data_IF_825562399558
#
_entry.id   IF_825562399558
#
_cell.length_a   1.000
_cell.length_b   1.000
_cell.length_c   1.000
_cell.angle_alpha   90.00
_cell.angle_beta   90.00
_cell.angle_gamma   90.00
#
_symmetry.space_group_name_H-M   'P 1'
#
loop_
_entity.id
_entity.type
_entity.pdbx_description
1 polymer ?
#
# COMPACT_ATOMS: atom_id res chain seq x y z
N UNK A 1 -75.10 -35.88 -26.22
CA UNK A 1 -74.31 -34.81 -25.75
C UNK A 1 -73.28 -34.98 -24.87
N UNK A 2 -71.87 -34.38 -25.47
CA UNK A 2 -70.75 -34.16 -24.59
C UNK A 2 -69.60 -33.69 -25.50
N UNK A 3 -69.16 -32.25 -25.61
CA UNK A 3 -67.96 -32.07 -26.46
C UNK A 3 -67.10 -31.87 -25.55
N UNK A 4 -66.07 -32.29 -25.47
CA UNK A 4 -64.70 -32.08 -24.40
C UNK A 4 -63.86 -31.32 -25.80
N UNK A 5 -63.46 -30.03 -25.35
CA UNK A 5 -62.65 -29.26 -25.62
C UNK A 5 -61.25 -29.08 -25.36
N UNK A 6 -60.00 -29.65 -25.93
CA UNK A 6 -58.97 -30.01 -25.40
C UNK A 6 -58.33 -28.40 -25.75
N UNK A 7 -57.93 -27.62 -24.23
CA UNK A 7 -57.10 -26.48 -24.99
C UNK A 7 -55.35 -27.04 -24.90
N UNK A 8 -54.94 -27.54 -25.74
CA UNK A 8 -53.18 -27.58 -25.99
C UNK A 8 -52.21 -26.09 -25.35
N UNK A 9 -51.34 -26.20 -24.37
CA UNK A 9 -50.65 -25.16 -23.68
C UNK A 9 -49.54 -25.24 -25.01
N UNK A 10 -49.23 -24.34 -25.77
CA UNK A 10 -47.86 -24.31 -26.45
C UNK A 10 -47.13 -23.79 -25.32
N UNK A 11 -45.88 -24.51 -24.81
CA UNK A 11 -44.62 -24.45 -24.27
C UNK A 11 -43.82 -23.50 -25.04
N UNK A 12 -43.58 -22.08 -25.47
CA UNK A 12 -42.54 -21.64 -25.92
C UNK A 12 -41.26 -21.29 -24.76
N UNK A 13 -40.33 -22.40 -25.52
CA UNK A 13 -39.06 -22.27 -24.93
C UNK A 13 -38.48 -20.81 -25.18
N UNK A 14 -38.22 -20.25 -24.52
CA UNK A 14 -37.15 -18.96 -24.83
C UNK A 14 -35.64 -19.64 -24.88
N UNK A 15 -35.41 -19.87 -26.29
CA UNK A 15 -33.59 -20.40 -26.19
C UNK A 15 -33.68 -18.96 -26.13
N UNK A 16 -32.27 -18.79 -24.79
CA UNK A 16 -31.38 -17.47 -24.83
C UNK A 16 -30.40 -18.38 -25.74
N UNK A 17 -29.68 -17.65 -27.01
CA UNK A 17 -28.75 -17.08 -27.43
C UNK A 17 -27.66 -17.20 -26.69
N UNK A 18 -26.55 -18.10 -26.22
CA UNK A 18 -25.48 -17.81 -25.30
C UNK A 18 -24.36 -17.08 -26.02
N UNK A 19 -24.88 -15.77 -25.83
CA UNK A 19 -23.70 -14.46 -26.51
C UNK A 19 -22.31 -15.14 -26.36
N UNK A 20 -21.34 -15.32 -27.35
CA UNK A 20 -19.85 -15.93 -27.44
C UNK A 20 -19.11 -15.19 -26.53
N UNK A 21 -18.57 -15.59 -25.94
CA UNK A 21 -17.44 -14.37 -24.70
C UNK A 21 -16.46 -14.45 -25.17
N UNK A 22 -16.26 -12.96 -25.72
CA UNK A 22 -14.50 -13.02 -26.43
C UNK A 22 -14.18 -12.14 -25.13
N UNK A 23 -12.72 -12.44 -24.98
CA UNK A 23 -11.71 -11.47 -24.49
C UNK A 23 -11.95 -10.19 -24.66
N UNK A 24 -11.89 -9.45 -23.30
CA UNK A 24 -12.20 -7.67 -23.52
C UNK A 24 -10.76 -7.03 -24.00
N UNK A 25 -10.63 -6.43 -25.15
CA UNK A 25 -9.90 -5.72 -26.04
C UNK A 25 -8.36 -5.18 -24.85
N UNK A 26 -9.51 -4.46 -23.73
CA UNK A 26 -8.55 -4.22 -22.17
C UNK A 26 -8.63 -4.51 -20.61
N UNK A 27 -8.02 -6.13 -21.17
CA UNK A 27 -8.19 -7.12 -19.87
C UNK A 27 -8.53 -5.89 -18.67
N UNK A 28 -9.26 -6.38 -17.58
CA UNK A 28 -9.17 -5.57 -16.39
C UNK A 28 -8.30 -6.04 -15.74
N UNK A 29 -7.67 -5.62 -14.55
CA UNK A 29 -7.08 -5.43 -13.79
C UNK A 29 -6.87 -5.19 -11.85
N UNK A 30 -6.52 -5.88 -11.15
CA UNK A 30 -6.45 -5.00 -9.58
C UNK A 30 -5.11 -5.18 -9.15
N UNK A 31 -4.80 -4.24 -8.58
CA UNK A 31 -3.53 -4.25 -7.96
C UNK A 31 -4.02 -3.46 -6.41
N UNK A 32 -3.39 -3.71 -5.23
CA UNK A 32 -3.96 -3.50 -4.17
C UNK A 32 -2.60 -3.40 -3.02
N UNK A 33 -2.36 -2.57 -2.30
CA UNK A 33 -1.09 -2.18 -1.38
C UNK A 33 -1.60 -1.74 -0.19
N UNK A 34 -1.06 -2.14 0.74
CA UNK A 34 -0.97 -1.64 2.29
C UNK A 34 0.92 -0.44 2.20
N UNK A 35 -0.03 0.28 2.87
CA UNK A 35 0.57 1.71 2.89
C UNK A 35 0.56 1.93 4.57
N UNK A 36 1.17 2.04 5.39
CA UNK A 36 1.03 2.26 6.70
C UNK A 36 0.08 0.79 7.22
N UNK A 37 -1.15 1.52 7.92
CA UNK A 37 -1.91 1.18 8.34
C UNK A 37 -3.40 1.00 7.34
N UNK A 38 -3.45 1.77 5.94
CA UNK A 38 -4.24 1.94 5.00
C UNK A 38 -4.12 0.79 4.16
N UNK A 39 -5.01 0.67 3.80
CA UNK A 39 -4.75 0.14 2.33
C UNK A 39 -5.22 0.68 1.14
N UNK A 40 -4.62 0.94 0.06
CA UNK A 40 -5.02 0.83 -1.61
C UNK A 40 -5.11 0.42 -2.25
N UNK A 41 -6.02 0.24 -3.23
CA UNK A 41 -6.09 -0.36 -4.01
C UNK A 41 -6.70 0.89 -5.48
N UNK A 42 -6.18 -0.44 -6.60
CA UNK A 42 -6.42 0.27 -7.79
C UNK A 42 -7.35 -0.94 -9.08
N UNK A 43 -8.65 -0.10 -9.51
CA UNK A 43 -9.03 -1.34 -10.26
C UNK A 43 -9.06 -0.68 -12.16
N UNK A 44 -8.83 -0.99 -12.71
CA UNK A 44 -8.61 -0.52 -14.04
C UNK A 44 -8.63 -1.80 -15.30
N UNK A 45 -8.94 -1.11 -16.77
CA UNK A 45 -8.08 -1.81 -17.51
C UNK A 45 -6.79 -1.20 -18.09
N UNK A 46 -6.52 -2.25 -19.11
CA UNK A 46 -4.83 -2.06 -19.17
C UNK A 46 -4.99 -2.06 -20.90
N UNK A 47 -5.57 -1.10 -21.82
CA UNK A 47 -4.94 -0.81 -22.52
C UNK A 47 -3.49 -1.00 -23.59
N UNK A 48 -3.85 -1.61 -24.87
CA UNK A 48 -2.43 -2.17 -25.39
C UNK A 48 -2.23 -1.10 -26.34
N UNK A 49 -0.92 -0.80 -27.13
CA UNK A 49 -0.55 0.13 -27.95
C UNK A 49 -0.68 -0.37 -29.19
N UNK A 50 -0.57 -2.09 -29.65
CA UNK A 50 -0.51 -2.67 -31.00
C UNK A 50 -0.14 -1.57 -31.80
N UNK A 51 1.21 -1.18 -31.31
CA UNK A 51 1.78 -0.24 -32.77
C UNK A 51 1.20 1.15 -32.97
N UNK A 52 0.76 1.41 -32.11
CA UNK A 52 0.26 2.86 -32.04
C UNK A 52 1.14 4.00 -31.02
N UNK A 53 1.09 5.19 -30.98
CA UNK A 53 1.48 6.27 -30.30
C UNK A 53 0.56 6.55 -29.27
N UNK A 54 0.10 6.66 -28.57
CA UNK A 54 -0.51 7.11 -27.82
C UNK A 54 -0.42 8.83 -27.12
N UNK A 55 0.90 8.78 -26.31
CA UNK A 55 0.76 10.09 -25.66
C UNK A 55 0.81 11.23 -26.86
N UNK A 56 0.19 12.21 -27.06
CA UNK A 56 0.98 13.30 -28.17
C UNK A 56 0.03 12.97 -29.60
N UNK A 57 -0.53 11.85 -29.48
CA UNK A 57 -1.31 11.57 -30.64
C UNK A 57 -2.55 10.87 -30.04
N UNK A 58 -2.66 9.74 -30.39
CA UNK A 58 -4.23 8.74 -29.76
C UNK A 58 -5.03 10.18 -27.97
N UNK A 59 -4.09 10.14 -27.33
CA UNK A 59 -3.92 10.87 -26.39
C UNK A 59 -3.45 12.06 -26.48
N UNK A 60 -4.40 13.03 -26.88
CA UNK A 60 -3.64 14.17 -27.34
C UNK A 60 -3.23 15.07 -25.54
N UNK A 61 -1.86 15.94 -25.87
CA UNK A 61 -1.52 16.08 -23.94
C UNK A 61 -2.67 17.62 -24.04
N UNK A 62 -2.90 17.81 -22.43
CA UNK A 62 -3.63 18.79 -22.35
C UNK A 62 -5.49 18.81 -22.29
N UNK A 63 -5.96 17.16 -22.53
CA UNK A 63 -7.24 16.50 -22.40
C UNK A 63 -7.24 15.82 -21.19
N UNK A 64 -8.21 15.70 -20.70
CA UNK A 64 -8.38 14.46 -19.49
C UNK A 64 -9.03 13.12 -20.30
N UNK A 65 -8.20 12.45 -19.76
CA UNK A 65 -8.07 11.00 -19.76
C UNK A 65 -8.84 9.91 -18.95
N UNK A 66 -9.60 9.27 -19.22
CA UNK A 66 -9.92 8.56 -17.45
C UNK A 66 -8.75 7.42 -17.36
N UNK A 67 -7.59 7.59 -17.76
CA UNK A 67 -6.64 6.45 -17.18
C UNK A 67 -6.62 5.41 -17.27
N UNK A 68 -6.96 4.56 -18.17
CA UNK A 68 -7.28 3.51 -18.61
C UNK A 68 -8.01 3.42 -20.35
N UNK A 69 -8.60 2.15 -20.31
CA UNK A 69 -9.86 1.71 -21.38
C UNK A 69 -10.66 1.09 -20.37
N UNK A 70 -12.08 1.11 -21.68
CA UNK A 70 -13.28 0.51 -20.85
C UNK A 70 -14.26 1.09 -19.35
N UNK A 71 -13.92 0.81 -18.78
CA UNK A 71 -13.93 1.43 -17.01
C UNK A 71 -12.86 2.52 -16.63
N UNK A 72 -13.93 3.66 -15.92
CA UNK A 72 -12.68 4.37 -15.27
C UNK A 72 -12.31 3.64 -14.43
N UNK A 73 -10.81 4.08 -14.24
CA UNK A 73 -9.94 3.56 -13.25
C UNK A 73 -10.59 4.10 -11.74
N UNK A 74 -10.23 3.03 -11.03
CA UNK A 74 -11.62 3.77 -9.48
C UNK A 74 -9.68 3.25 -8.35
N UNK A 75 -9.98 3.89 -7.80
CA UNK A 75 -8.76 4.27 -6.39
C UNK A 75 -9.65 4.21 -5.28
N UNK A 76 -9.07 2.63 -4.40
CA UNK A 76 -10.10 2.97 -2.71
C UNK A 76 -8.86 2.96 -2.27
N UNK A 77 -8.97 4.12 -1.13
CA UNK A 77 -7.96 4.35 0.37
C UNK A 77 -9.02 3.52 1.44
N UNK A 78 -8.87 2.86 2.41
CA UNK A 78 -9.65 2.01 3.50
C UNK A 78 -9.22 3.23 4.72
N UNK A 79 -8.42 3.82 4.50
CA UNK A 79 -8.46 5.03 5.40
C UNK A 79 -7.82 6.35 4.93
N UNK A 80 -7.80 7.06 5.85
CA UNK A 80 -7.07 8.76 5.33
C UNK A 80 -5.85 8.67 4.96
N UNK A 81 -5.22 8.79 3.66
CA UNK A 81 -3.79 9.05 3.38
C UNK A 81 -3.59 11.02 2.74
N UNK A 82 -1.78 10.75 2.76
CA UNK A 82 -1.71 11.78 2.02
C UNK A 82 -1.39 11.04 0.57
N UNK A 83 -1.91 12.11 -0.62
CA UNK A 83 -1.46 11.99 -1.78
C UNK A 83 -1.04 12.98 -2.58
N UNK A 84 0.19 12.96 -2.64
CA UNK A 84 1.30 13.95 -3.33
C UNK A 84 0.88 14.99 -2.16
N UNK A 85 0.95 15.01 -0.82
CA UNK A 85 0.88 15.95 -0.04
C UNK A 85 -0.13 16.75 0.64
N UNK A 86 -1.25 16.09 -0.08
CA UNK A 86 -2.89 16.44 0.32
C UNK A 86 -3.43 15.44 0.89
N UNK A 87 -4.62 15.72 1.64
CA UNK A 87 -5.42 14.61 2.54
C UNK A 87 -6.37 13.73 1.51
N UNK A 88 -6.30 12.82 1.56
CA UNK A 88 -7.19 12.06 0.90
C UNK A 88 -8.36 11.16 1.67
N UNK A 89 -9.33 11.44 2.41
CA UNK A 89 -10.40 10.66 3.35
C UNK A 89 -10.43 9.24 2.40
N UNK A 90 -10.90 8.24 3.64
CA UNK A 90 -10.91 6.95 3.15
C UNK A 90 -12.55 6.91 1.87
N UNK A 91 -12.28 6.49 0.87
CA UNK A 91 -13.42 6.19 0.09
C UNK A 91 -13.02 5.61 -0.89
N UNK A 92 -13.51 5.49 -2.31
CA UNK A 92 -13.23 5.12 -3.67
C UNK A 92 -13.85 6.50 -4.57
N UNK A 93 -12.61 6.68 -6.05
CA UNK A 93 -12.64 8.09 -6.22
C UNK A 93 -12.10 6.84 -7.93
N UNK A 94 -12.54 7.97 -8.56
CA UNK A 94 -12.23 8.22 -10.24
C UNK A 94 -10.92 8.69 -10.23
N UNK A 95 -10.28 8.07 -10.84
CA UNK A 95 -8.75 8.44 -11.53
C UNK A 95 -8.35 8.54 -12.56
N UNK A 96 -8.69 10.16 -12.92
CA UNK A 96 -8.75 11.14 -14.13
C UNK A 96 -6.90 11.50 -14.02
N UNK A 97 -6.52 11.26 -15.24
CA UNK A 97 -5.15 12.18 -15.72
C UNK A 97 -5.31 13.50 -16.97
N UNK A 98 -4.14 14.36 -16.97
CA UNK A 98 -4.14 15.39 -18.17
C UNK A 98 -2.61 14.55 -18.34
N UNK A 99 -2.17 14.32 -19.52
CA UNK A 99 -1.08 13.59 -19.87
C UNK A 99 -0.71 15.10 -20.49
N UNK A 100 0.90 15.33 -20.26
CA UNK A 100 1.86 16.43 -21.01
C UNK A 100 3.31 16.16 -21.06
N UNK A 101 3.68 16.71 -21.60
CA UNK A 101 5.38 16.11 -22.08
C UNK A 101 6.59 15.66 -21.19
N UNK A 102 6.23 16.97 -19.75
CA UNK A 102 7.26 16.93 -18.92
C UNK A 102 6.11 16.62 -17.39
N UNK A 103 5.17 16.82 -17.51
CA UNK A 103 4.05 16.86 -16.19
C UNK A 103 2.70 15.95 -16.39
N UNK A 104 1.98 15.20 -15.83
CA UNK A 104 0.86 14.80 -15.85
C UNK A 104 0.32 15.72 -14.78
N UNK A 105 -1.06 15.90 -14.76
CA UNK A 105 -1.94 16.45 -14.13
C UNK A 105 -2.67 14.99 -13.85
N UNK A 106 -2.54 14.44 -12.62
CA UNK A 106 -3.44 13.43 -11.74
C UNK A 106 -4.74 14.44 -11.39
N UNK A 107 -5.86 13.43 -11.28
CA UNK A 107 -7.07 13.99 -10.63
C UNK A 107 -7.79 12.62 -10.19
N UNK A 108 -8.50 12.81 -8.58
CA UNK A 108 -9.23 12.17 -8.21
C UNK A 108 -10.29 13.13 -7.70
N UNK A 109 -11.45 11.84 -8.69
CA UNK A 109 -13.11 12.87 -8.77
C UNK A 109 -14.11 12.05 -7.99
N UNK A 110 -14.52 12.65 -6.90
CA UNK A 110 -15.83 11.45 -6.24
C UNK A 110 -16.80 10.55 -6.78
N UNK A 111 -16.96 10.50 -9.04
CA UNK A 111 -17.39 9.44 -8.76
C UNK A 111 -16.54 8.71 -9.41
N UNK A 112 -16.82 7.48 -8.59
CA UNK A 112 -16.24 6.50 -9.09
C UNK A 112 -16.70 5.37 -9.94
N UNK A 113 -17.38 5.76 -10.55
CA UNK A 113 -18.63 5.14 -11.20
C UNK A 113 -18.50 5.18 -12.88
N UNK A 114 -18.03 6.27 -13.44
CA UNK A 114 -18.51 6.73 -14.76
C UNK A 114 -18.03 5.70 -15.55
N UNK A 115 -18.68 5.75 -16.18
CA UNK A 115 -18.63 4.81 -18.10
C UNK A 115 -17.91 6.07 -18.99
N UNK A 116 -16.52 6.32 -18.30
CA UNK A 116 -15.22 6.79 -19.15
C UNK A 116 -15.47 8.22 -18.87
N UNK A 117 -14.15 8.63 -19.91
CA UNK A 117 -14.29 10.32 -19.70
C UNK A 117 -15.32 11.39 -20.07
N UNK A 118 -16.20 10.59 -20.76
CA UNK A 118 -17.09 11.66 -21.51
C UNK A 118 -18.71 12.15 -20.17
N UNK A 119 -18.20 11.31 -19.05
CA UNK A 119 -19.22 11.75 -18.09
C UNK A 119 -18.57 12.17 -16.98
N UNK A 120 -17.05 12.78 -17.07
CA UNK A 120 -16.13 13.80 -16.37
C UNK A 120 -16.66 14.92 -15.95
N UNK A 121 -17.29 15.46 -14.65
CA UNK A 121 -17.67 16.52 -14.03
C UNK A 121 -16.22 17.23 -13.51
N UNK A 122 -15.44 18.25 -13.94
CA UNK A 122 -14.46 18.59 -13.02
C UNK A 122 -15.41 19.43 -11.80
N UNK A 123 -16.65 19.95 -11.69
CA UNK A 123 -17.10 19.96 -10.02
C UNK A 123 -16.64 19.08 -9.12
N UNK A 124 -16.57 17.61 -9.67
CA UNK A 124 -16.42 16.82 -8.90
C UNK A 124 -14.84 16.42 -8.57
N UNK A 125 -13.81 17.11 -8.95
CA UNK A 125 -13.04 17.10 -8.57
C UNK A 125 -12.34 17.18 -7.54
N UNK A 126 -11.92 16.16 -6.55
CA UNK A 126 -11.56 16.50 -5.28
C UNK A 126 -10.14 16.88 -5.26
N UNK A 127 -8.57 15.97 -5.38
CA UNK A 127 -7.63 16.27 -5.75
C UNK A 127 -7.17 16.67 -6.69
N UNK A 128 -6.45 18.16 -7.15
CA UNK A 128 -5.73 17.88 -8.73
C UNK A 128 -4.38 18.25 -8.38
N UNK A 129 -3.18 17.50 -8.80
CA UNK A 129 -1.52 17.53 -8.41
C UNK A 129 -1.12 17.03 -9.61
N UNK A 130 0.20 18.00 -9.83
CA UNK A 130 1.06 17.33 -10.93
C UNK A 130 2.20 16.66 -10.22
N UNK A 131 2.92 15.72 -11.40
CA UNK A 131 3.82 14.52 -11.00
C UNK A 131 4.58 15.02 -12.01
N UNK A 132 5.75 14.34 -11.88
CA UNK A 132 6.46 14.80 -13.39
C UNK A 132 6.50 13.59 -14.25
N UNK A 133 6.94 13.36 -15.30
CA UNK A 133 6.82 12.04 -16.58
C UNK A 133 8.14 12.36 -16.34
N UNK A 134 8.62 10.91 -16.35
CA UNK A 134 9.87 10.34 -17.07
C UNK A 134 9.97 9.43 -17.97
N UNK A 135 11.18 9.24 -18.58
CA UNK A 135 11.39 8.13 -19.49
C UNK A 135 11.38 6.95 -18.67
N UNK A 136 10.93 5.98 -19.60
CA UNK A 136 11.00 4.93 -19.16
C UNK A 136 11.64 3.10 -20.43
N UNK A 137 11.92 2.27 -19.82
CA UNK A 137 11.53 1.16 -20.59
C UNK A 137 10.46 0.94 -21.51
N UNK A 138 10.00 0.75 -22.78
CA UNK A 138 9.03 0.59 -23.76
C UNK A 138 8.19 -0.42 -22.79
N UNK A 139 6.62 0.00 -22.36
CA UNK A 139 5.73 -1.28 -21.99
C UNK A 139 4.71 -1.13 -22.84
N UNK A 140 4.39 -2.38 -23.34
CA UNK A 140 3.28 -2.42 -24.32
C UNK A 140 1.90 -2.26 -24.03
N UNK A 141 1.71 -2.93 -22.55
CA UNK A 141 0.36 -2.38 -21.60
C UNK A 141 0.23 -1.45 -21.19
N UNK A 142 -0.65 -0.61 -20.72
CA UNK A 142 -0.62 0.44 -19.89
C UNK A 142 -1.01 -0.32 -18.31
N UNK A 143 -0.28 0.06 -17.56
CA UNK A 143 0.38 -0.50 -16.10
C UNK A 143 0.14 0.36 -15.34
N UNK A 144 -0.63 -0.12 -13.98
CA UNK A 144 -0.64 0.38 -13.12
C UNK A 144 -0.01 -0.32 -11.78
N UNK A 145 0.71 0.07 -10.95
CA UNK A 145 1.69 -0.80 -10.28
C UNK A 145 2.06 0.34 -8.57
N UNK A 146 1.90 -0.42 -7.48
CA UNK A 146 3.00 0.21 -6.99
C UNK A 146 4.62 -0.09 -6.32
N UNK A 147 5.21 1.24 -6.17
CA UNK A 147 6.51 1.26 -5.97
C UNK A 147 7.72 1.73 -4.66
N UNK A 148 8.52 1.36 -4.96
CA UNK A 148 8.72 2.39 -3.90
C UNK A 148 8.95 2.64 -2.31
N UNK A 149 8.79 1.26 -1.93
CA UNK A 149 8.09 1.27 -0.30
C UNK A 149 8.44 1.51 0.50
N UNK A 150 8.01 1.96 1.89
CA UNK A 150 8.90 1.94 2.92
C UNK A 150 7.38 1.20 3.89
N UNK A 151 7.32 1.36 5.10
CA UNK A 151 6.37 0.97 5.79
C UNK A 151 4.84 2.37 5.75
N UNK A 152 5.56 3.53 5.79
CA UNK A 152 4.15 4.53 5.87
C UNK A 152 4.09 5.03 4.56
N UNK A 153 4.96 4.50 3.12
CA UNK A 153 5.18 5.21 2.42
C UNK A 153 4.95 4.52 0.96
N UNK A 154 4.60 4.88 -0.32
CA UNK A 154 4.56 3.47 -1.23
C UNK A 154 4.40 4.66 -2.84
N UNK A 155 4.84 4.77 -3.66
CA UNK A 155 4.44 5.65 -5.02
C UNK A 155 3.56 4.58 -5.88
N UNK A 156 2.06 5.10 -6.28
CA UNK A 156 1.86 4.62 -7.47
C UNK A 156 2.32 5.30 -8.94
N UNK A 157 2.81 3.82 -9.24
CA UNK A 157 3.26 4.02 -10.72
C UNK A 157 2.65 4.12 -11.72
N UNK A 158 1.97 4.79 -12.80
CA UNK A 158 1.60 4.74 -14.28
C UNK A 158 2.19 4.38 -15.13
N UNK A 159 2.29 3.27 -16.03
CA UNK A 159 3.09 3.33 -16.89
C UNK A 159 2.62 3.01 -18.21
N UNK A 160 3.32 3.59 -19.55
CA UNK A 160 2.92 3.15 -20.67
C UNK A 160 3.73 3.57 -22.09
N UNK A 161 4.24 3.24 -23.00
CA UNK A 161 5.02 3.12 -23.95
C UNK A 161 6.14 3.61 -23.16
N UNK A 162 7.03 4.79 -23.58
CA UNK A 162 8.26 5.22 -22.57
C UNK A 162 8.12 6.11 -21.45
N UNK A 163 6.60 6.57 -21.04
CA UNK A 163 6.77 7.47 -20.24
C UNK A 163 6.06 6.64 -18.77
N UNK A 164 6.84 7.21 -17.79
CA UNK A 164 6.08 6.62 -16.50
C UNK A 164 5.86 8.18 -15.15
N UNK A 165 5.20 8.19 -14.70
CA UNK A 165 4.16 8.99 -13.39
C UNK A 165 4.65 8.21 -12.35
N UNK A 166 4.72 8.75 -11.36
CA UNK A 166 4.50 8.26 -9.93
C UNK A 166 3.68 9.38 -8.92
N UNK A 167 3.05 8.84 -8.03
CA UNK A 167 2.47 9.40 -7.41
C UNK A 167 2.22 8.92 -5.86
N UNK A 168 2.83 10.02 -5.88
CA UNK A 168 3.59 9.26 -3.89
C UNK A 168 2.48 9.47 -3.03
N UNK A 169 2.23 8.56 -2.38
CA UNK A 169 1.08 7.98 -0.90
C UNK A 169 2.04 8.11 0.23
N UNK A 170 1.36 8.42 1.12
CA UNK A 170 1.42 8.39 2.95
C UNK A 170 0.07 8.00 3.48
N UNK A 171 0.36 7.07 4.15
CA UNK A 171 -0.38 7.24 5.65
C UNK A 171 0.54 7.63 6.68
N UNK A 172 -0.47 8.95 7.24
CA UNK A 172 0.46 8.94 8.53
C UNK A 172 -0.35 8.71 10.00
N UNK A 173 0.21 7.19 10.30
CA UNK A 173 -0.70 6.07 11.22
C UNK A 173 -0.01 6.72 12.75
N UNK A 174 0.89 7.70 12.78
CA UNK A 174 1.12 7.99 14.36
C UNK A 174 0.46 7.96 15.21
N UNK A 175 -0.61 9.04 15.15
CA UNK A 175 -1.21 9.39 16.16
C UNK A 175 -2.19 8.19 16.45
N UNK A 176 -2.60 7.28 15.57
CA UNK A 176 -3.48 5.97 15.94
C UNK A 176 -2.78 4.93 16.42
N UNK A 177 -1.56 4.76 16.09
CA UNK A 177 -0.53 3.82 16.68
C UNK A 177 -0.20 4.60 18.07
N UNK A 178 -0.17 5.88 18.69
CA UNK A 178 0.33 6.11 19.69
C UNK A 178 -1.77 5.72 20.83
N UNK A 179 -2.35 6.05 20.02
CA UNK A 179 -3.81 5.77 20.68
C UNK A 179 -3.63 4.15 21.16
N UNK A 180 -3.65 3.30 20.38
CA UNK A 180 -3.76 1.84 20.37
C UNK A 180 -2.53 1.53 21.95
N UNK A 181 -1.18 2.50 21.12
CA UNK A 181 -0.43 1.68 21.72
C UNK A 181 -1.22 2.19 23.88
N UNK A 182 -1.19 3.49 23.92
CA UNK A 182 -1.69 3.64 25.37
C UNK A 182 -2.95 2.98 25.80
N UNK A 183 -4.05 2.79 24.87
CA UNK A 183 -4.84 1.84 25.73
C UNK A 183 -4.56 0.55 25.56
N UNK A 184 -3.24 -0.18 25.08
CA UNK A 184 -3.04 -1.88 25.26
C UNK A 184 -1.84 -1.57 26.73
N UNK A 185 -1.20 -0.29 26.92
CA UNK A 185 -0.19 -0.12 27.85
C UNK A 185 -1.33 0.05 29.49
N UNK A 186 -2.27 0.92 29.21
CA UNK A 186 -3.41 0.60 30.40
C UNK A 186 -4.21 -0.67 30.57
N UNK A 187 -3.90 -1.66 30.04
CA UNK A 187 -4.96 -2.79 30.58
C UNK A 187 -3.83 -3.51 31.66
N UNK A 188 -4.44 -3.79 32.47
CA UNK A 188 -3.77 -4.61 33.84
C UNK A 188 -3.43 -5.38 33.82
N UNK A 189 -3.46 -6.46 32.42
CA UNK A 189 -2.98 -7.77 31.93
C UNK A 189 -1.91 -7.67 30.92
N UNK A 190 -1.31 -6.42 30.92
CA UNK A 190 -1.00 -5.75 29.43
C UNK A 190 0.63 -7.03 29.59
N UNK A 191 0.95 -7.58 28.26
CA UNK A 191 1.82 -9.11 27.88
C UNK A 191 2.99 -7.91 27.78
N UNK A 192 4.23 -9.35 27.51
CA UNK A 192 5.76 -8.57 27.28
C UNK A 192 5.31 -8.16 26.17
N UNK A 193 4.59 -9.08 25.03
CA UNK A 193 4.82 -8.84 23.76
C UNK A 193 4.84 -7.47 23.40
N UNK A 194 3.58 -6.93 23.99
CA UNK A 194 2.87 -5.53 24.15
C UNK A 194 4.25 -4.58 24.33
N UNK A 195 4.75 -4.77 25.41
CA UNK A 195 6.05 -3.95 26.25
C UNK A 195 6.59 -3.81 25.11
N UNK A 196 7.07 -5.15 24.16
CA UNK A 196 8.08 -4.81 23.25
C UNK A 196 7.33 -4.51 22.04
N UNK A 197 6.28 -4.73 21.80
CA UNK A 197 5.71 -3.43 20.54
C UNK A 197 5.79 -1.95 20.79
N UNK A 198 5.88 -1.52 21.79
CA UNK A 198 6.50 -0.50 22.53
C UNK A 198 7.38 0.16 22.40
N UNK A 199 8.31 -0.45 23.12
CA UNK A 199 9.78 -0.10 22.72
C UNK A 199 10.34 -0.06 21.79
N UNK A 200 9.85 -1.38 20.76
CA UNK A 200 10.57 -1.17 19.22
C UNK A 200 9.95 0.12 18.37
N UNK A 201 7.96 0.16 18.64
CA UNK A 201 8.05 1.59 18.01
C UNK A 201 8.66 3.13 18.54
N UNK A 202 8.51 2.92 19.60
CA UNK A 202 9.65 4.26 20.16
C UNK A 202 10.78 4.43 19.14
N UNK A 203 11.79 3.04 19.69
CA UNK A 203 12.51 3.19 19.17
C UNK A 203 12.90 3.56 17.40
N UNK A 204 11.65 3.06 16.59
CA UNK A 204 12.25 2.95 15.20
C UNK A 204 11.54 4.65 14.89
N UNK A 205 10.90 4.84 15.69
CA UNK A 205 10.01 6.57 15.75
C UNK A 205 11.11 7.48 16.46
N UNK A 206 12.23 7.29 16.87
CA UNK A 206 12.86 8.14 17.11
C UNK A 206 12.44 8.93 18.65
N UNK A 207 11.44 8.42 19.54
CA UNK A 207 10.84 8.74 20.51
C UNK A 207 11.73 8.64 21.55
N UNK A 208 11.30 8.87 22.72
CA UNK A 208 12.05 9.14 24.38
C UNK A 208 12.47 7.08 24.29
N UNK A 209 13.48 7.02 24.51
CA UNK A 209 14.99 5.74 24.43
C UNK A 209 14.69 5.34 26.35
N UNK A 210 14.65 6.29 26.85
CA UNK A 210 14.48 6.28 28.09
C UNK A 210 13.41 5.26 28.87
N UNK A 211 12.20 5.55 28.13
CA UNK A 211 11.05 4.82 27.94
C UNK A 211 11.17 3.43 27.12
N UNK A 212 11.16 3.50 26.18
CA UNK A 212 11.46 2.63 25.09
C UNK A 212 12.60 1.27 26.04
N UNK A 213 13.70 1.82 27.00
CA UNK A 213 14.55 1.30 27.54
C UNK A 213 13.78 0.51 28.79
N UNK A 214 12.90 1.38 29.43
CA UNK A 214 12.26 0.57 30.48
C UNK A 214 11.31 -0.43 30.29
N UNK A 215 10.47 -0.69 29.15
CA UNK A 215 10.11 -1.37 28.47
C UNK A 215 10.71 -2.94 28.31
N UNK A 216 11.66 -2.35 27.36
CA UNK A 216 12.81 -3.76 27.40
C UNK A 216 13.20 -4.23 28.51
N UNK A 217 13.94 -3.77 29.33
CA UNK A 217 14.15 -3.74 30.76
C UNK A 217 12.94 -5.15 31.70
N UNK A 218 11.57 -4.50 31.20
CA UNK A 218 10.63 -5.00 32.12
C UNK A 218 10.24 -6.46 31.19
N UNK A 219 10.39 -6.47 29.82
CA UNK A 219 10.68 -7.88 28.88
C UNK A 219 11.43 -9.02 29.52
N UNK A 220 12.86 -8.18 29.13
CA UNK A 220 13.81 -8.92 29.76
C UNK A 220 14.07 -9.87 31.16
N UNK A 221 13.09 -8.80 31.62
CA UNK A 221 12.92 -9.93 32.93
C UNK A 221 11.96 -11.25 33.22
N UNK A 222 11.26 -11.19 32.27
CA UNK A 222 9.99 -11.96 32.35
C UNK A 222 10.19 -12.80 31.16
N UNK A 223 10.54 -12.50 30.21
CA UNK A 223 10.21 -12.97 28.84
C UNK A 223 11.93 -12.91 28.02
N UNK A 224 13.00 -14.29 28.13
CA UNK A 224 14.29 -14.09 27.93
C UNK A 224 14.76 -14.94 26.63
N UNK A 225 14.15 -14.29 25.46
CA UNK A 225 14.83 -14.86 23.92
C UNK A 225 15.16 -13.98 23.12
N UNK A 226 16.28 -14.70 22.29
CA UNK A 226 17.04 -13.85 21.35
C UNK A 226 16.52 -12.60 20.70
N UNK A 227 15.35 -12.53 20.32
CA UNK A 227 14.86 -11.56 19.65
C UNK A 227 14.48 -9.95 20.98
N UNK A 228 14.09 -10.68 22.32
CA UNK A 228 14.02 -9.32 22.94
C UNK A 228 15.51 -8.74 23.69
N UNK A 229 16.50 -9.42 23.61
CA UNK A 229 17.93 -8.98 23.91
C UNK A 229 17.68 -8.33 22.71
N UNK A 230 17.83 -8.51 21.59
CA UNK A 230 18.54 -7.63 20.62
C UNK A 230 17.71 -6.07 20.59
N UNK A 231 16.55 -6.38 20.73
CA UNK A 231 15.92 -5.23 21.28
C UNK A 231 16.22 -3.47 21.91
N UNK A 232 16.65 -4.91 22.92
CA UNK A 232 16.90 -3.76 24.30
C UNK A 232 18.61 -3.70 24.18
N UNK A 233 19.15 -4.65 23.18
CA UNK A 233 20.68 -3.74 22.82
C UNK A 233 20.55 -2.77 21.91
N UNK A 234 19.28 -2.76 20.48
CA UNK A 234 19.68 -1.62 19.58
C UNK A 234 19.41 -0.22 20.54
N UNK A 235 18.45 -0.57 21.75
CA UNK A 235 17.81 1.08 22.27
C UNK A 235 19.14 1.19 22.81
N UNK A 236 19.63 0.20 23.97
CA UNK A 236 21.34 0.72 24.56
C UNK A 236 22.61 1.36 23.48
N UNK A 237 22.79 0.53 22.40
CA UNK A 237 23.56 1.44 21.41
C UNK A 237 23.17 2.69 21.58
N UNK A 238 21.84 3.14 21.10
CA UNK A 238 21.68 4.43 20.75
C UNK A 238 21.71 5.12 22.03
N UNK A 239 21.56 4.90 23.25
CA UNK A 239 21.84 5.11 23.93
C UNK A 239 23.43 5.84 24.56
N UNK A 240 24.18 4.92 23.61
CA UNK A 240 25.82 5.02 24.10
C UNK A 240 25.98 4.08 25.33
N UNK A 241 24.82 3.23 25.41
CA UNK A 241 25.37 2.39 26.86
C UNK A 241 25.66 0.88 26.76
N UNK A 242 27.07 1.06 25.91
CA UNK A 242 27.47 -0.50 25.25
C UNK A 242 27.78 -1.36 26.40
N UNK A 243 27.70 -1.36 27.51
CA UNK A 243 28.04 -2.20 28.63
C UNK A 243 26.74 -3.26 28.64
N UNK A 244 25.39 -2.19 28.83
CA UNK A 244 24.39 -3.19 28.26
C UNK A 244 24.27 -4.10 26.98
N UNK A 245 24.52 -3.04 26.07
CA UNK A 245 24.33 -3.65 24.77
C UNK A 245 25.43 -4.82 24.34
N UNK A 246 26.36 -4.86 24.52
CA UNK A 246 27.23 -5.94 24.92
C UNK A 246 26.69 -7.44 25.37
N UNK A 247 26.20 -6.65 27.04
CA UNK A 247 25.80 -7.95 27.77
C UNK A 247 25.04 -8.98 27.09
N UNK A 248 23.95 -8.08 26.44
CA UNK A 248 22.54 -8.70 25.63
C UNK A 248 22.80 -9.25 24.96
N UNK A 249 24.26 -8.66 24.26
CA UNK A 249 24.70 -9.07 22.70
C UNK A 249 25.17 -11.00 22.94
N UNK A 250 25.80 -10.93 24.10
CA UNK A 250 26.52 -12.12 24.49
C UNK A 250 25.49 -13.10 25.09
N UNK A 251 24.24 -12.67 25.83
CA UNK A 251 23.51 -13.66 26.15
C UNK A 251 22.60 -13.91 24.68
N UNK A 252 22.20 -12.91 24.02
CA UNK A 252 21.21 -13.37 23.02
C UNK A 252 22.00 -14.19 21.39
N UNK A 253 23.09 -14.12 21.18
CA UNK A 253 24.24 -14.25 20.60
C UNK A 253 24.30 -16.13 20.66
N UNK A 254 23.94 -16.54 21.87
CA UNK A 254 24.29 -18.43 22.60
C UNK A 254 22.81 -18.82 22.16
N UNK A 255 21.55 -17.49 22.88
CA UNK A 255 20.08 -18.70 22.08
C UNK A 255 19.72 -18.76 20.84
N UNK A 256 20.27 -17.56 20.03
CA UNK A 256 20.40 -17.60 18.22
C UNK A 256 20.85 -18.58 18.16
N UNK A 257 22.31 -18.95 18.32
CA UNK A 257 23.12 -20.02 17.88
C UNK A 257 22.42 -21.41 18.20
N UNK A 258 21.74 -21.64 19.13
CA UNK A 258 20.88 -22.96 20.10
C UNK A 258 19.84 -23.17 18.95
N UNK A 259 18.94 -21.67 18.18
CA UNK A 259 17.89 -21.89 17.50
C UNK A 259 18.30 -22.15 15.93
N UNK A 260 19.56 -22.01 15.80
CA UNK A 260 20.03 -22.05 14.08
C UNK A 260 19.83 -20.60 13.70
N UNK A 261 19.12 -19.55 14.42
CA UNK A 261 19.06 -18.27 13.30
C UNK A 261 20.05 -17.83 13.03
N UNK A 262 20.76 -17.63 12.07
CA UNK A 262 21.89 -17.30 11.49
C UNK A 262 21.48 -15.71 11.14
N UNK A 263 20.67 -15.50 11.10
CA UNK A 263 20.22 -13.51 11.06
C UNK A 263 20.29 -12.81 12.62
N UNK A 264 19.52 -13.40 13.28
CA UNK A 264 20.03 -12.92 14.38
C UNK A 264 21.71 -13.19 15.38
N UNK A 265 22.60 -13.99 14.94
CA UNK A 265 23.53 -13.98 15.26
C UNK A 265 24.52 -13.48 14.43
N UNK A 266 24.16 -12.98 13.45
CA UNK A 266 24.78 -11.68 12.88
C UNK A 266 24.73 -10.72 13.19
N UNK A 267 23.19 -10.53 13.55
CA UNK A 267 22.79 -9.03 14.13
C UNK A 267 23.84 -8.63 15.87
N UNK A 268 23.50 -10.03 16.32
CA UNK A 268 24.86 -9.92 17.50
C UNK A 268 26.17 -9.52 17.26
N UNK A 269 26.74 -10.28 16.64
CA UNK A 269 27.89 -10.03 16.26
C UNK A 269 28.19 -8.66 15.52
N UNK A 270 27.56 -7.70 15.01
CA UNK A 270 27.68 -6.54 15.03
C UNK A 270 27.78 -5.68 16.15
N UNK A 271 26.34 -5.89 16.75
CA UNK A 271 26.83 -5.50 18.05
C UNK A 271 27.53 -5.17 18.97
N UNK A 272 28.61 -6.58 19.07
CA UNK A 272 29.65 -6.91 19.61
C UNK A 272 30.57 -5.88 19.09
N UNK A 273 30.90 -6.14 18.09
CA UNK A 273 31.96 -5.13 16.77
C UNK A 273 31.28 -3.58 17.33
N UNK A 274 30.68 -3.00 17.10
CA UNK A 274 29.84 -1.90 17.65
C UNK A 274 30.41 -1.04 19.01
N UNK A 275 29.67 -2.04 19.88
CA UNK A 275 30.78 -1.85 21.30
C UNK A 275 31.55 -2.65 21.56
N UNK A 276 32.82 -2.69 21.17
CA UNK A 276 34.48 -3.07 21.35
C UNK A 276 34.84 -2.40 22.89
N UNK A 277 35.29 -3.38 23.27
CA UNK A 277 35.63 -2.77 25.17
C UNK A 277 36.70 -1.61 24.77
#
# INVERSE_FOLDING_TARGET
>A
MSKSLLVGVLLLSIQRLAQIQLPAASPAATVAQAVGLATVSVEYSRPALKGRTMFGDQLPYGKVWRTGADRSTKLTVSDQILINGNSLPAGSYGLFTIPGPTEWVIILNKDAIGSGAFNYKPENDLIRVRVNAQKTAPTEYFTIEFTDFTPTTANLSLRWETTEVKLPLKHDADAQIMVQLQAALTNPNVSSAIYLEAAEYYYQTNRDLKQARAWADQVIAVDKHYWTYYTRAKIAIRQGDCLTARADAEAGLKLAQQADDTAFVKNYQRVLVECKP
#
